data_IF_185262609972
#
_entry.id   IF_185262609972
#
_cell.length_a   1.000
_cell.length_b   1.000
_cell.length_c   1.000
_cell.angle_alpha   90.00
_cell.angle_beta   90.00
_cell.angle_gamma   90.00
#
_symmetry.space_group_name_H-M   'P 1'
#
loop_
_entity.id
_entity.type
_entity.pdbx_description
1 polymer ?
#
# COMPACT_ATOMS: atom_id res chain seq x y z
N UNK A 1 37.70 29.47 61.14
CA UNK A 1 36.34 28.45 61.05
C UNK A 1 36.13 27.95 59.86
N UNK A 2 35.99 26.59 60.03
CA UNK A 2 36.07 26.06 58.93
C UNK A 2 34.24 26.12 59.00
N UNK A 3 33.83 26.38 57.52
CA UNK A 3 32.46 26.27 57.51
C UNK A 3 32.20 25.11 56.94
N UNK A 4 31.63 23.78 57.09
CA UNK A 4 30.98 22.64 57.01
C UNK A 4 29.81 23.02 56.38
N UNK A 5 29.68 23.21 54.76
CA UNK A 5 28.55 23.22 54.08
C UNK A 5 28.37 21.63 53.33
N UNK A 6 26.85 21.18 53.90
CA UNK A 6 26.82 19.82 53.86
C UNK A 6 26.79 19.57 52.69
N UNK A 7 27.34 18.47 52.45
CA UNK A 7 27.93 17.51 51.24
C UNK A 7 26.22 16.96 50.65
N UNK A 8 25.72 16.71 51.75
CA UNK A 8 24.11 16.04 51.23
C UNK A 8 23.19 17.16 50.72
N UNK A 9 23.13 18.27 50.82
CA UNK A 9 22.08 19.36 50.26
C UNK A 9 22.86 19.73 48.56
N UNK A 10 23.99 19.16 48.24
CA UNK A 10 24.59 19.41 46.68
C UNK A 10 24.33 18.15 46.24
N UNK A 11 24.02 17.01 46.83
CA UNK A 11 23.67 16.09 46.31
C UNK A 11 22.68 15.72 46.00
N UNK A 12 21.27 16.52 47.20
CA UNK A 12 19.96 16.31 46.64
C UNK A 12 19.75 17.35 45.62
N UNK A 13 20.29 18.57 45.62
CA UNK A 13 20.27 19.60 43.83
C UNK A 13 20.35 18.68 42.68
N UNK A 14 21.75 17.94 42.92
CA UNK A 14 21.66 17.37 41.62
C UNK A 14 20.93 16.22 41.63
N UNK A 15 20.29 15.62 41.72
CA UNK A 15 18.90 14.59 41.81
C UNK A 15 18.10 15.40 41.35
N UNK A 16 18.18 16.52 41.90
CA UNK A 16 16.33 16.93 41.53
C UNK A 16 16.76 18.01 39.76
N UNK A 17 17.88 18.05 39.63
CA UNK A 17 18.33 18.81 37.98
C UNK A 17 18.38 17.51 37.28
N UNK A 18 18.85 16.21 37.43
CA UNK A 18 18.50 15.01 37.06
C UNK A 18 17.40 14.63 36.35
N UNK A 19 15.93 14.58 37.00
CA UNK A 19 14.98 14.35 36.98
C UNK A 19 14.00 15.62 35.87
N UNK A 20 14.72 16.64 36.09
CA UNK A 20 13.89 17.38 35.28
C UNK A 20 14.10 17.81 33.54
N UNK A 21 15.25 16.66 33.16
CA UNK A 21 15.53 16.78 31.54
C UNK A 21 14.68 15.09 30.65
N UNK A 22 13.86 14.70 31.35
CA UNK A 22 13.03 13.35 30.98
C UNK A 22 11.77 13.50 30.36
N UNK A 23 11.38 14.54 30.30
CA UNK A 23 9.95 15.52 29.90
C UNK A 23 9.98 16.19 28.23
N UNK A 24 10.71 16.15 27.43
CA UNK A 24 10.27 16.63 26.24
C UNK A 24 10.74 15.31 24.89
N UNK A 25 10.23 14.02 24.67
CA UNK A 25 10.36 13.87 23.30
C UNK A 25 8.61 13.82 23.23
N UNK A 26 8.30 15.30 22.54
CA UNK A 26 7.15 15.34 22.50
C UNK A 26 7.18 14.48 20.54
N UNK A 27 6.59 13.31 21.23
CA UNK A 27 6.24 12.48 20.05
C UNK A 27 5.72 13.65 19.35
N UNK A 28 5.77 14.34 18.09
CA UNK A 28 4.99 14.84 16.82
C UNK A 28 3.98 13.88 16.23
N UNK A 29 2.83 13.53 16.97
CA UNK A 29 2.20 12.51 16.51
C UNK A 29 1.57 12.88 15.54
N UNK A 30 2.02 13.67 14.45
CA UNK A 30 1.68 14.19 13.22
C UNK A 30 1.19 12.76 12.54
N UNK A 31 -0.17 12.73 11.87
CA UNK A 31 -0.56 11.87 11.32
C UNK A 31 0.45 11.30 9.93
N UNK A 32 1.37 10.32 9.67
CA UNK A 32 2.13 9.82 9.04
C UNK A 32 1.77 8.48 7.86
N UNK A 33 2.70 8.37 7.19
CA UNK A 33 2.16 6.77 6.37
C UNK A 33 3.14 6.47 6.68
N UNK A 34 3.00 5.04 6.40
CA UNK A 34 4.52 3.81 6.16
C UNK A 34 3.71 3.07 5.23
N UNK A 35 3.95 3.16 4.27
CA UNK A 35 4.39 2.10 3.06
C UNK A 35 5.49 0.79 3.36
N UNK A 36 4.60 -0.31 3.54
CA UNK A 36 5.43 -1.33 3.76
C UNK A 36 5.50 -2.39 2.63
N UNK A 37 6.85 -2.46 1.82
CA UNK A 37 5.80 -3.77 0.84
C UNK A 37 7.31 -4.62 0.68
N UNK A 38 6.55 -6.08 -0.13
CA UNK A 38 6.90 -6.91 -0.45
C UNK A 38 7.25 -6.95 -2.24
N UNK A 39 8.09 -7.24 -2.47
CA UNK A 39 8.28 -7.59 -4.02
C UNK A 39 9.16 -8.69 -4.07
N UNK A 40 8.30 -9.32 -5.95
CA UNK A 40 9.05 -11.17 -6.06
C UNK A 40 9.74 -10.38 -7.55
N UNK A 41 11.06 -11.63 -7.38
CA UNK A 41 11.39 -11.19 -8.82
C UNK A 41 12.11 -9.94 -9.32
N UNK A 42 12.75 -8.97 -7.95
CA UNK A 42 13.61 -7.74 -7.71
C UNK A 42 14.78 -8.44 -7.22
N UNK A 43 16.20 -7.85 -7.57
CA UNK A 43 17.16 -7.81 -6.89
C UNK A 43 17.77 -6.90 -6.02
N UNK A 44 18.47 -6.99 -4.84
CA UNK A 44 18.56 -6.08 -3.87
C UNK A 44 19.67 -4.93 -4.42
N UNK A 45 18.90 -3.40 -4.50
CA UNK A 45 19.64 -1.90 -5.31
C UNK A 45 18.61 -1.79 -6.34
N UNK A 46 17.38 -2.98 -6.84
CA UNK A 46 16.51 -2.37 -7.60
C UNK A 46 15.72 -1.15 -7.48
N UNK A 47 15.42 -0.07 -8.05
CA UNK A 47 14.97 0.86 -7.80
C UNK A 47 12.90 0.75 -8.14
N UNK A 48 12.12 1.00 -6.78
CA UNK A 48 10.86 1.62 -6.62
C UNK A 48 10.55 2.81 -6.36
N UNK A 49 9.36 3.38 -7.34
CA UNK A 49 9.27 4.20 -7.68
C UNK A 49 7.89 4.32 -7.20
N UNK A 50 7.12 5.50 -6.59
CA UNK A 50 5.95 5.90 -5.69
C UNK A 50 5.76 7.08 -6.42
N UNK A 51 4.62 6.72 -7.58
CA UNK A 51 4.36 8.01 -8.46
C UNK A 51 2.86 8.86 -8.44
N UNK A 52 2.31 9.50 -8.79
CA UNK A 52 0.61 10.31 -8.85
C UNK A 52 0.57 10.59 -10.16
N UNK A 53 -0.43 9.69 -10.90
CA UNK A 53 -0.96 10.75 -12.04
C UNK A 53 -1.56 11.86 -12.09
N UNK A 54 -1.48 12.76 -12.02
CA UNK A 54 -2.01 14.04 -12.11
C UNK A 54 -1.54 14.72 -13.11
N UNK A 55 -3.13 15.95 -13.78
CA UNK A 55 -3.28 16.86 -14.61
C UNK A 55 -2.82 16.32 -15.88
N UNK A 56 -2.79 14.58 -16.30
CA UNK A 56 -2.48 14.07 -17.86
C UNK A 56 -0.59 13.65 -17.15
N UNK A 57 -0.30 13.95 -16.34
CA UNK A 57 1.34 13.93 -16.42
C UNK A 57 1.56 12.76 -15.09
N UNK A 58 2.94 12.25 -15.10
CA UNK A 58 3.45 11.05 -13.83
C UNK A 58 4.25 11.80 -13.11
N UNK A 59 3.52 12.23 -12.13
CA UNK A 59 4.74 13.34 -11.07
C UNK A 59 5.02 11.72 -10.03
N UNK A 60 6.52 12.05 -9.68
CA UNK A 60 7.38 11.52 -9.02
C UNK A 60 7.49 11.54 -7.57
N UNK A 61 7.07 10.94 -7.11
CA UNK A 61 6.69 11.47 -5.55
C UNK A 61 8.01 11.43 -4.38
N UNK A 62 8.39 9.94 -5.13
CA UNK A 62 9.28 9.28 -3.90
C UNK A 62 10.33 8.25 -5.01
N UNK A 63 11.21 7.36 -4.43
CA UNK A 63 12.07 6.55 -4.93
C UNK A 63 12.85 5.74 -3.74
N UNK A 64 12.87 4.03 -3.95
CA UNK A 64 13.20 3.61 -2.70
C UNK A 64 13.80 2.41 -3.35
N UNK A 65 14.49 1.83 -2.83
CA UNK A 65 15.34 0.77 -3.54
C UNK A 65 14.68 -0.88 -2.50
N UNK A 66 15.11 -1.89 -3.48
CA UNK A 66 14.67 -3.34 -2.77
C UNK A 66 16.06 -3.67 -1.96
N UNK A 67 15.88 -4.35 -0.98
CA UNK A 67 16.45 -4.71 0.26
C UNK A 67 16.10 -5.75 0.57
N UNK A 68 16.55 -7.27 0.09
CA UNK A 68 16.05 -8.42 0.98
C UNK A 68 14.50 -8.97 0.55
N UNK A 69 13.91 -8.39 -0.79
CA UNK A 69 12.93 -8.89 -1.66
C UNK A 69 11.68 -7.41 -0.71
N UNK A 70 12.21 -6.42 0.09
CA UNK A 70 11.40 -5.78 0.48
C UNK A 70 11.56 -4.03 0.14
N UNK A 71 10.71 -3.24 0.34
CA UNK A 71 10.70 -1.84 0.10
C UNK A 71 9.56 -0.96 1.09
N UNK A 72 10.13 0.23 1.50
CA UNK A 72 9.47 0.81 2.20
C UNK A 72 9.48 2.29 1.89
N UNK A 73 8.29 2.94 1.45
CA UNK A 73 8.09 4.64 1.60
C UNK A 73 7.43 5.40 3.19
N UNK A 74 7.87 6.35 3.75
CA UNK A 74 7.14 7.29 4.49
C UNK A 74 7.04 8.14 4.06
N UNK A 75 6.59 8.97 4.81
CA UNK A 75 6.09 10.45 4.75
C UNK A 75 4.70 10.83 5.37
N UNK A 76 3.87 11.99 4.78
CA UNK A 76 2.64 12.47 5.16
C UNK A 76 2.00 12.85 4.19
N UNK A 77 0.63 12.95 4.47
CA UNK A 77 -0.22 13.44 3.33
C UNK A 77 -1.28 13.78 4.08
N UNK A 78 -2.16 14.78 3.64
CA UNK A 78 -2.82 15.84 3.75
C UNK A 78 -4.64 14.42 3.38
N UNK A 79 -4.67 14.43 2.81
CA UNK A 79 -6.04 13.56 1.99
C UNK A 79 -5.42 12.19 1.29
N UNK A 80 -6.25 11.14 1.05
CA UNK A 80 -5.74 10.00 0.69
C UNK A 80 -6.10 10.27 -0.77
N UNK A 81 -4.44 10.01 -1.72
CA UNK A 81 -4.68 10.39 -3.16
C UNK A 81 -4.19 8.70 -3.70
N UNK A 82 -4.88 8.59 -4.83
CA UNK A 82 -4.59 7.85 -5.47
C UNK A 82 -3.36 7.78 -6.38
N UNK A 83 -2.39 6.71 -5.78
CA UNK A 83 -0.94 6.82 -6.54
C UNK A 83 -0.45 4.96 -6.78
N UNK A 84 0.36 5.36 -7.25
CA UNK A 84 1.23 3.99 -8.07
C UNK A 84 2.48 3.63 -7.32
N UNK A 85 2.59 2.43 -7.31
CA UNK A 85 4.08 1.47 -7.12
C UNK A 85 4.34 1.52 -8.60
N UNK A 86 5.66 1.79 -8.79
CA UNK A 86 5.96 1.70 -10.54
C UNK A 86 7.24 0.94 -10.34
N UNK A 87 7.83 -0.52 -10.84
CA UNK A 87 8.93 -0.35 -10.85
C UNK A 87 9.19 -1.55 -12.43
N UNK A 88 10.44 -1.69 -12.54
CA UNK A 88 10.99 -2.64 -13.85
C UNK A 88 11.11 -4.11 -13.52
N UNK A 89 10.88 -5.03 -13.97
CA UNK A 89 11.00 -6.26 -14.27
C UNK A 89 11.56 -6.90 -15.17
N UNK A 90 12.09 -7.67 -15.85
CA UNK A 90 11.99 -8.17 -16.85
C UNK A 90 12.23 -7.60 -18.73
N UNK A 91 12.70 -6.30 -17.88
CA UNK A 91 12.47 -5.05 -18.97
C UNK A 91 11.10 -4.33 -19.49
N UNK A 92 10.10 -5.13 -18.57
CA UNK A 92 8.49 -4.39 -18.91
C UNK A 92 8.59 -3.63 -17.24
N UNK A 93 7.83 -2.79 -17.36
CA UNK A 93 7.57 -1.63 -16.66
C UNK A 93 5.93 -2.13 -15.88
N UNK A 94 5.92 -2.68 -14.74
CA UNK A 94 4.78 -3.05 -14.04
C UNK A 94 4.46 -1.57 -12.87
N UNK A 95 3.26 -1.74 -12.69
CA UNK A 95 2.40 -1.01 -11.37
C UNK A 95 1.64 -1.98 -10.87
N UNK A 96 1.43 -1.30 -9.49
CA UNK A 96 0.23 -1.26 -8.81
C UNK A 96 -0.51 -0.07 -8.00
N UNK A 97 -1.53 0.15 -8.08
CA UNK A 97 -2.25 1.15 -7.97
C UNK A 97 -2.51 1.31 -6.18
N UNK A 98 -2.79 2.39 -5.46
CA UNK A 98 -3.27 2.65 -4.13
C UNK A 98 -3.86 3.59 -3.69
N UNK A 99 -4.31 3.82 -2.31
CA UNK A 99 -4.52 4.59 -2.03
C UNK A 99 -3.28 4.96 -1.04
N UNK A 100 -2.90 6.67 -0.79
CA UNK A 100 -1.68 7.20 0.05
C UNK A 100 -2.17 7.58 0.94
N UNK A 101 -2.33 7.26 1.92
CA UNK A 101 -3.03 8.11 3.29
C UNK A 101 -2.04 7.99 4.36
N UNK A 102 -2.45 8.82 5.53
CA UNK A 102 -1.59 8.00 6.64
C UNK A 102 -2.02 6.88 7.52
N UNK A 103 -1.60 6.08 7.66
CA UNK A 103 -1.16 4.99 8.36
C UNK A 103 -0.40 3.89 7.83
N UNK A 104 -0.63 2.63 8.48
CA UNK A 104 0.34 1.45 8.07
C UNK A 104 -0.26 0.31 6.53
N UNK A 105 0.26 1.05 5.60
CA UNK A 105 -0.08 0.43 4.41
C UNK A 105 0.55 -0.57 3.87
N UNK A 106 0.22 -1.47 3.37
CA UNK A 106 0.95 -2.91 3.04
C UNK A 106 0.79 -3.42 1.40
N UNK A 107 1.99 -3.50 0.64
CA UNK A 107 1.54 -4.09 -0.76
C UNK A 107 2.42 -5.14 -0.69
N UNK A 108 1.93 -5.92 -1.63
CA UNK A 108 2.84 -7.45 -1.94
C UNK A 108 2.67 -6.94 -3.65
N UNK A 109 3.54 -6.88 -4.31
CA UNK A 109 3.97 -7.15 -5.47
C UNK A 109 4.25 -8.33 -6.23
N UNK A 110 3.49 -9.33 -6.55
CA UNK A 110 3.66 -10.36 -7.65
C UNK A 110 3.03 -10.75 -9.15
N UNK A 111 2.56 -12.00 -9.60
CA UNK A 111 1.42 -12.37 -10.15
C UNK A 111 0.29 -11.54 -10.04
N UNK A 112 0.02 -11.23 -9.10
CA UNK A 112 -1.12 -10.63 -8.48
C UNK A 112 -1.19 -9.74 -7.32
N UNK A 113 -1.04 -8.53 -7.61
CA UNK A 113 -0.94 -7.39 -6.80
C UNK A 113 -1.58 -7.34 -5.66
N UNK A 114 -1.25 -7.01 -4.22
CA UNK A 114 -1.99 -7.16 -2.96
C UNK A 114 -1.93 -5.93 -2.18
N UNK A 115 -2.71 -5.05 -2.14
CA UNK A 115 -2.79 -3.95 -1.18
C UNK A 115 -3.45 -4.10 0.35
N UNK A 116 -3.43 -2.89 1.41
CA UNK A 116 -4.14 -3.15 2.76
C UNK A 116 -3.86 -2.35 3.88
N UNK A 117 -4.00 -2.84 5.04
CA UNK A 117 -3.92 -1.70 6.35
C UNK A 117 -4.03 -0.80 6.41
N UNK A 118 -5.25 -0.11 5.43
CA UNK A 118 -5.74 1.38 6.06
C UNK A 118 -7.04 1.02 5.43
N UNK A 119 -8.39 1.15 5.92
CA UNK A 119 -9.97 0.76 5.15
C UNK A 119 -10.14 1.63 4.28
N UNK A 120 -9.65 2.23 3.65
CA UNK A 120 -9.51 2.53 2.38
C UNK A 120 -9.03 1.57 1.20
N UNK A 121 -7.38 1.35 1.86
CA UNK A 121 -6.71 0.19 0.76
C UNK A 121 -7.53 -1.21 0.97
N UNK A 122 -8.00 -1.47 2.22
CA UNK A 122 -8.91 -3.01 2.20
C UNK A 122 -9.81 -2.95 1.50
N UNK A 123 -11.09 -1.75 1.65
CA UNK A 123 -12.21 -1.55 0.49
C UNK A 123 -11.37 -1.75 -0.55
N UNK A 124 -11.14 -0.94 -1.20
CA UNK A 124 -10.31 -1.18 -2.70
C UNK A 124 -9.81 -2.59 -3.49
N UNK A 125 -9.06 -3.04 -2.12
CA UNK A 125 -8.96 -4.32 -2.24
C UNK A 125 -10.01 -5.19 -2.79
N UNK A 126 -10.74 -5.26 -1.61
CA UNK A 126 -12.02 -5.73 -1.82
C UNK A 126 -12.55 -5.85 -3.06
N UNK A 127 -13.11 -4.44 -3.62
CA UNK A 127 -13.53 -4.38 -5.31
C UNK A 127 -12.14 -4.91 -5.82
N UNK A 128 -11.03 -4.99 -6.24
CA UNK A 128 -10.23 -5.66 -7.22
C UNK A 128 -10.63 -7.31 -7.63
N UNK A 129 -10.91 -7.59 -5.79
CA UNK A 129 -10.70 -8.91 -5.66
C UNK A 129 -11.93 -9.36 -6.73
N UNK A 130 -13.09 -8.93 -5.84
CA UNK A 130 -14.73 -9.25 -6.84
C UNK A 130 -14.55 -9.22 -7.95
N UNK A 131 -13.92 -7.64 -8.40
CA UNK A 131 -13.95 -7.82 -9.87
C UNK A 131 -13.70 -8.84 -10.90
N UNK A 132 -11.90 -9.19 -10.25
CA UNK A 132 -11.44 -10.35 -10.87
C UNK A 132 -12.45 -11.70 -10.82
N UNK A 133 -12.96 -11.95 -9.90
CA UNK A 133 -13.99 -12.96 -9.54
C UNK A 133 -15.10 -12.97 -11.24
N UNK A 134 -15.69 -11.70 -10.36
CA UNK A 134 -16.80 -11.55 -11.72
C UNK A 134 -16.19 -11.88 -13.05
N UNK A 135 -15.12 -11.27 -13.24
CA UNK A 135 -14.79 -11.37 -14.80
C UNK A 135 -13.87 -12.61 -15.41
N UNK A 136 -13.76 -13.19 -14.28
CA UNK A 136 -13.22 -14.88 -14.34
C UNK A 136 -15.01 -15.72 -14.15
N UNK A 137 -15.58 -15.25 -14.02
CA UNK A 137 -16.99 -16.17 -14.21
C UNK A 137 -17.61 -16.22 -15.52
N UNK A 138 -17.22 -14.53 -16.08
CA UNK A 138 -18.24 -14.30 -17.30
C UNK A 138 -17.01 -15.00 -17.92
N UNK A 139 -15.73 -14.75 -18.25
CA UNK A 139 -14.87 -15.27 -19.00
C UNK A 139 -15.10 -16.82 -19.63
N UNK A 140 -15.08 -17.63 -17.90
CA UNK A 140 -15.74 -19.30 -17.91
C UNK A 140 -16.76 -19.54 -18.46
N UNK A 141 -18.13 -18.74 -18.46
CA UNK A 141 -19.44 -18.80 -18.87
C UNK A 141 -19.47 -18.51 -20.30
N UNK A 142 -18.83 -17.28 -20.77
CA UNK A 142 -18.28 -17.40 -21.72
C UNK A 142 -18.14 -18.70 -22.98
N UNK A 143 -16.51 -19.09 -22.72
CA UNK A 143 -16.34 -20.27 -23.45
C UNK A 143 -16.75 -21.42 -23.21
N UNK A 144 -17.40 -21.65 -22.14
CA UNK A 144 -18.08 -22.96 -21.89
C UNK A 144 -19.59 -23.00 -22.78
N UNK A 145 -20.23 -21.80 -23.46
CA UNK A 145 -20.85 -21.82 -24.30
C UNK A 145 -20.42 -21.99 -25.59
N UNK A 146 -19.71 -21.02 -25.72
CA UNK A 146 -18.92 -21.07 -27.05
C UNK A 146 -17.98 -22.77 -27.45
N UNK A 147 -17.96 -23.37 -26.39
CA UNK A 147 -16.70 -24.73 -26.78
C UNK A 147 -17.83 -25.75 -26.52
N UNK A 148 -19.09 -25.33 -26.23
CA UNK A 148 -20.59 -26.81 -25.96
C UNK A 148 -21.01 -26.64 -27.26
N UNK A 149 -20.58 -28.08 -28.14
CA UNK A 149 -21.35 -27.85 -29.26
C UNK A 149 -23.05 -28.66 -29.22
N UNK A 150 -23.37 -29.08 -27.75
CA UNK A 150 -24.64 -29.69 -27.65
C UNK A 150 -26.06 -28.57 -27.59
N UNK A 151 -25.38 -26.68 -27.32
CA UNK A 151 -25.91 -26.14 -26.83
C UNK A 151 -26.32 -25.44 -28.30
N UNK A 152 -27.97 -25.25 -28.27
CA UNK A 152 -28.52 -24.48 -29.58
C UNK A 152 -28.09 -23.17 -29.61
N UNK A 153 -28.56 -22.14 -30.72
CA UNK A 153 -27.87 -21.33 -30.60
C UNK A 153 -28.94 -20.16 -30.23
N UNK A 154 -30.21 -20.34 -29.84
CA UNK A 154 -31.01 -19.86 -28.40
C UNK A 154 -30.42 -20.06 -27.37
N UNK A 155 -30.00 -21.10 -26.87
CA UNK A 155 -29.21 -21.63 -25.49
C UNK A 155 -27.85 -20.91 -25.43
N UNK A 156 -27.51 -20.53 -26.62
CA UNK A 156 -25.95 -19.52 -26.41
C UNK A 156 -26.55 -18.12 -26.47
N UNK A 157 -27.30 -17.74 -26.97
CA UNK A 157 -28.18 -16.06 -26.84
C UNK A 157 -28.80 -15.94 -25.48
N UNK A 158 -28.90 -16.36 -24.70
CA UNK A 158 -29.60 -16.73 -23.48
C UNK A 158 -28.18 -16.57 -22.40
N UNK A 159 -27.23 -17.41 -22.83
CA UNK A 159 -25.39 -17.21 -21.67
C UNK A 159 -25.08 -16.01 -22.23
N UNK A 160 -25.06 -15.07 -23.60
CA UNK A 160 -24.77 -14.09 -24.01
C UNK A 160 -25.69 -12.84 -23.21
N UNK A 161 -26.60 -12.87 -23.34
CA UNK A 161 -27.85 -11.82 -22.21
C UNK A 161 -27.03 -12.15 -21.05
N UNK A 162 -27.07 -13.03 -20.00
CA UNK A 162 -26.88 -13.46 -18.75
C UNK A 162 -25.49 -12.81 -18.39
N UNK A 163 -24.09 -12.80 -19.28
CA UNK A 163 -22.92 -12.13 -19.42
C UNK A 163 -23.18 -10.65 -19.13
N UNK A 164 -23.73 -10.00 -20.39
CA UNK A 164 -24.12 -8.56 -20.42
C UNK A 164 -24.87 -8.04 -19.06
N UNK A 165 -25.63 -9.05 -18.20
CA UNK A 165 -26.49 -8.23 -17.23
C UNK A 165 -25.53 -8.44 -16.45
N UNK A 166 -24.58 -9.16 -15.81
CA UNK A 166 -23.52 -9.08 -14.67
C UNK A 166 -22.74 -7.95 -15.00
N UNK A 167 -22.27 -7.82 -16.50
CA UNK A 167 -21.39 -6.66 -16.63
C UNK A 167 -21.99 -4.90 -16.55
N UNK A 168 -23.47 -4.80 -16.45
CA UNK A 168 -24.70 -3.82 -16.36
C UNK A 168 -24.79 -3.36 -14.96
N UNK A 169 -24.66 -4.19 -14.11
CA UNK A 169 -25.17 -4.59 -12.28
C UNK A 169 -23.98 -4.09 -11.81
#
# INVERSE_FOLDING_TARGET
MRSNYNIITMKKLVYLLAVGSLAFTACNNSPAYKVSGTVEGLADGDTIYLQEYKNGDWVKLDSTTVAGGTFTFTGRQDTATNCFIIYAKDGKRNRADFFLENGNITVALGEENKIGGTANNDTYQQFKDNFIAMSKEMNDMYRSAMSDSTLTDEQRENVMKEIEKKESG
#
